data_IF_925640877585
#
_entry.id   IF_925640877585
#
_cell.length_a   1.000
_cell.length_b   1.000
_cell.length_c   1.000
_cell.angle_alpha   90.00
_cell.angle_beta   90.00
_cell.angle_gamma   90.00
#
_symmetry.space_group_name_H-M   'P 1'
#
loop_
_entity.id
_entity.type
_entity.pdbx_description
1 polymer ?
#
# COMPACT_ATOMS: atom_id res chain seq x y z
N UNK A 1 31.59 -4.24 10.62
CA UNK A 1 30.60 -4.01 9.16
C UNK A 1 29.72 -4.81 9.01
N UNK A 2 29.01 -3.48 8.23
CA UNK A 2 27.38 -3.58 8.57
C UNK A 2 27.40 -4.72 7.26
N UNK A 3 27.19 -5.73 6.83
CA UNK A 3 26.26 -6.39 5.56
C UNK A 3 25.60 -5.59 5.10
N UNK A 4 25.77 -4.87 4.06
CA UNK A 4 25.11 -3.95 3.20
C UNK A 4 24.58 -5.40 2.42
N UNK A 5 23.27 -5.63 2.87
CA UNK A 5 22.32 -6.81 2.34
C UNK A 5 22.26 -6.26 0.62
N UNK A 6 23.11 -6.79 0.23
CA UNK A 6 23.06 -6.67 -1.30
C UNK A 6 21.78 -7.14 -1.85
N UNK A 7 20.96 -6.24 -2.14
CA UNK A 7 19.51 -6.70 -2.82
C UNK A 7 20.10 -7.44 -4.32
N UNK A 8 19.37 -8.47 -4.45
CA UNK A 8 19.45 -9.23 -5.89
C UNK A 8 18.35 -8.75 -6.84
N UNK A 9 18.94 -8.60 -7.92
CA UNK A 9 18.07 -8.34 -9.34
C UNK A 9 16.99 -9.48 -9.76
N UNK A 10 16.15 -9.80 -9.61
CA UNK A 10 15.63 -11.10 -10.22
C UNK A 10 14.68 -10.88 -11.52
N UNK A 11 14.68 -12.16 -12.13
CA UNK A 11 13.41 -12.27 -12.67
C UNK A 11 12.15 -12.93 -11.97
N UNK A 12 11.40 -12.22 -12.16
CA UNK A 12 10.26 -12.99 -11.52
C UNK A 12 9.20 -13.36 -12.40
N UNK A 13 8.23 -14.84 -12.27
CA UNK A 13 7.83 -15.20 -12.94
C UNK A 13 6.31 -15.29 -12.60
N UNK A 14 5.71 -15.08 -13.06
CA UNK A 14 3.75 -15.46 -12.39
C UNK A 14 3.14 -15.73 -13.29
N UNK A 15 1.99 -16.50 -12.61
CA UNK A 15 0.98 -17.29 -13.33
C UNK A 15 -0.14 -16.75 -12.89
N UNK A 16 -1.60 -17.16 -13.53
CA UNK A 16 -2.51 -17.19 -13.29
C UNK A 16 -3.31 -17.18 -11.77
N UNK A 17 -3.94 -16.08 -11.59
CA UNK A 17 -4.49 -15.92 -9.87
C UNK A 17 -3.54 -15.63 -9.05
N UNK A 18 -2.67 -15.52 -9.11
CA UNK A 18 -1.29 -15.43 -8.13
C UNK A 18 -1.44 -13.78 -7.61
N UNK A 19 -0.94 -13.83 -6.57
CA UNK A 19 -0.47 -12.24 -5.85
C UNK A 19 0.69 -12.42 -5.01
N UNK A 20 1.79 -10.87 -5.54
CA UNK A 20 3.03 -10.79 -5.42
C UNK A 20 2.76 -9.69 -4.42
N UNK A 21 3.35 -9.75 -3.08
CA UNK A 21 3.51 -8.61 -1.96
C UNK A 21 4.96 -7.78 -2.59
N UNK A 22 4.89 -6.51 -2.92
CA UNK A 22 6.14 -6.25 -2.98
C UNK A 22 7.23 -6.00 -1.58
N UNK A 23 6.52 -6.02 -0.27
CA UNK A 23 7.26 -5.43 0.54
C UNK A 23 7.81 -7.52 0.88
N UNK A 24 7.31 -8.41 0.84
CA UNK A 24 7.52 -9.37 0.60
C UNK A 24 8.83 -9.83 -0.23
N UNK A 25 8.94 -9.27 -1.34
CA UNK A 25 9.93 -9.40 -2.09
C UNK A 25 11.28 -8.81 -1.43
N UNK A 26 10.93 -7.59 -0.83
CA UNK A 26 12.19 -6.69 -0.14
C UNK A 26 12.52 -7.24 0.79
N UNK A 27 11.83 -8.12 1.88
CA UNK A 27 12.34 -9.22 3.14
C UNK A 27 13.10 -10.24 2.57
N UNK A 28 12.90 -11.06 1.48
CA UNK A 28 13.84 -11.78 1.08
C UNK A 28 15.09 -11.51 0.31
N UNK A 29 15.21 -9.79 0.60
CA UNK A 29 16.25 -9.54 -0.32
C UNK A 29 16.39 -9.43 -2.11
N UNK A 30 15.25 -9.12 -2.27
CA UNK A 30 14.40 -9.20 -4.03
C UNK A 30 14.94 -7.34 -3.86
N UNK A 31 15.57 -6.80 -5.02
CA UNK A 31 15.65 -5.81 -5.44
C UNK A 31 13.82 -5.60 -6.24
N UNK A 32 12.83 -4.90 -5.15
CA UNK A 32 11.36 -4.81 -6.10
C UNK A 32 11.20 -3.65 -6.60
N UNK A 33 12.95 -2.87 -7.60
CA UNK A 33 12.69 -1.46 -8.19
C UNK A 33 12.71 -2.11 -9.68
N UNK A 34 14.33 -2.35 -9.31
CA UNK A 34 15.03 -3.23 -10.65
C UNK A 34 14.88 -4.41 -10.94
N UNK A 35 13.80 -5.34 -10.57
CA UNK A 35 13.35 -6.75 -10.79
C UNK A 35 12.39 -6.52 -11.62
N UNK A 36 12.86 -7.59 -12.67
CA UNK A 36 11.30 -7.75 -13.57
C UNK A 36 10.24 -8.41 -13.18
N UNK A 37 9.25 -8.29 -13.98
CA UNK A 37 8.12 -9.00 -13.66
C UNK A 37 7.63 -9.57 -15.07
N UNK A 38 7.45 -11.25 -14.96
CA UNK A 38 6.92 -11.69 -16.68
C UNK A 38 5.42 -12.35 -16.03
N UNK A 39 4.46 -11.84 -16.34
CA UNK A 39 3.03 -12.51 -16.56
C UNK A 39 2.73 -13.25 -17.70
N UNK A 40 2.27 -14.95 -17.41
CA UNK A 40 2.37 -15.35 -18.51
C UNK A 40 3.00 -15.64 -19.64
N UNK A 41 4.52 -15.42 -19.29
CA UNK A 41 5.16 -15.57 -19.94
C UNK A 41 5.43 -14.15 -20.78
N UNK A 42 4.66 -12.83 -20.76
CA UNK A 42 4.79 -11.50 -21.36
C UNK A 42 5.66 -10.63 -20.08
N UNK A 43 6.65 -10.20 -20.70
CA UNK A 43 7.33 -8.91 -19.69
C UNK A 43 6.04 -8.00 -19.65
N UNK A 44 6.19 -7.54 -18.01
CA UNK A 44 5.48 -6.83 -17.62
C UNK A 44 5.96 -5.31 -17.50
N UNK A 45 6.25 -4.03 -18.42
CA UNK A 45 6.68 -2.91 -18.90
C UNK A 45 5.85 -1.58 -18.45
N UNK A 46 4.41 -1.78 -17.85
CA UNK A 46 3.45 -0.90 -17.75
C UNK A 46 2.82 -0.32 -18.78
N UNK A 47 2.28 0.81 -18.96
CA UNK A 47 1.69 1.81 -20.22
C UNK A 47 1.20 2.99 -19.71
N UNK A 48 0.08 3.08 -20.52
CA UNK A 48 -0.57 4.52 -20.61
C UNK A 48 -1.89 4.72 -20.35
N UNK A 49 -2.49 5.49 -19.61
CA UNK A 49 -3.77 5.54 -18.63
C UNK A 49 -4.66 5.93 -19.83
N UNK A 50 -5.87 5.14 -19.88
CA UNK A 50 -6.97 5.01 -20.84
C UNK A 50 -7.53 6.43 -20.76
N UNK A 51 -7.73 7.29 -22.10
CA UNK A 51 -8.50 8.36 -22.56
C UNK A 51 -10.11 8.20 -22.46
N UNK A 52 -10.60 7.03 -21.99
CA UNK A 52 -11.85 6.86 -22.12
C UNK A 52 -12.53 7.56 -21.21
N UNK A 53 -13.85 7.80 -20.66
CA UNK A 53 -14.90 8.15 -19.44
C UNK A 53 -14.80 7.14 -18.66
N UNK A 54 -14.77 7.23 -17.07
CA UNK A 54 -15.15 5.91 -16.31
C UNK A 54 -14.14 5.26 -16.11
N UNK A 55 -12.70 4.71 -17.10
CA UNK A 55 -11.81 4.45 -17.20
C UNK A 55 -10.53 4.64 -16.52
N UNK A 56 -11.01 5.77 -15.65
CA UNK A 56 -9.31 6.23 -14.85
C UNK A 56 -8.44 5.20 -14.42
N UNK A 57 -7.74 4.99 -13.85
CA UNK A 57 -6.48 4.27 -13.53
C UNK A 57 -6.20 3.04 -13.86
N UNK A 58 -7.33 2.60 -15.43
CA UNK A 58 -6.67 1.64 -16.49
C UNK A 58 -5.74 2.28 -17.01
N UNK A 59 -4.70 1.16 -17.23
CA UNK A 59 -3.08 1.72 -17.98
C UNK A 59 -2.67 0.51 -19.35
N UNK A 60 -2.05 1.06 -19.65
CA UNK A 60 -2.27 -0.74 -20.93
C UNK A 60 -1.24 0.35 -22.55
N UNK A 61 -1.36 -0.72 -23.33
CA UNK A 61 -1.23 0.25 -24.70
C UNK A 61 -2.74 0.63 -25.43
N UNK A 62 -2.46 1.94 -25.67
CA UNK A 62 -3.58 2.74 -26.32
C UNK A 62 -4.18 1.79 -28.01
N UNK A 63 -5.01 1.91 -27.36
CA UNK A 63 -5.92 1.35 -28.94
C UNK A 63 -7.35 2.58 -29.16
N UNK A 64 -6.59 3.06 -29.89
CA UNK A 64 -7.97 3.79 -30.75
C UNK A 64 -9.08 3.17 -31.40
N UNK A 65 -9.00 1.99 -31.86
CA UNK A 65 -10.16 1.02 -32.55
C UNK A 65 -11.46 0.46 -31.88
N UNK A 66 -10.69 0.39 -29.66
CA UNK A 66 -11.30 -0.09 -29.03
C UNK A 66 -12.17 1.22 -28.38
N UNK A 67 -13.69 0.92 -28.53
CA UNK A 67 -14.49 1.72 -27.63
C UNK A 67 -14.96 1.68 -26.51
N UNK A 68 -14.39 0.88 -25.78
CA UNK A 68 -14.69 0.03 -24.26
C UNK A 68 -13.70 0.45 -23.59
N UNK A 69 -12.40 0.15 -23.54
CA UNK A 69 -11.57 0.99 -22.69
C UNK A 69 -10.59 1.30 -23.43
N UNK A 70 -10.38 1.62 -24.37
CA UNK A 70 -9.83 2.14 -25.22
C UNK A 70 -8.16 2.05 -25.35
N UNK A 71 -7.49 0.63 -24.86
CA UNK A 71 -6.64 -0.32 -25.13
C UNK A 71 -6.59 -1.30 -25.78
N UNK A 72 -5.29 -2.09 -26.21
CA UNK A 72 -5.37 -2.73 -26.73
C UNK A 72 -5.60 -4.59 -25.48
N UNK A 73 -6.47 -4.86 -25.57
CA UNK A 73 -7.14 -5.84 -24.78
C UNK A 73 -5.90 -7.43 -25.37
N UNK A 74 -5.40 -7.70 -26.08
CA UNK A 74 -4.42 -8.56 -26.45
C UNK A 74 -3.12 -8.48 -25.46
N UNK A 75 -2.77 -7.09 -25.22
CA UNK A 75 -1.67 -6.56 -24.11
C UNK A 75 -2.07 -6.65 -22.61
N UNK A 76 -1.59 -6.35 -21.68
CA UNK A 76 -1.11 -6.47 -20.55
C UNK A 76 -2.28 -5.03 -20.52
N UNK A 77 -3.24 -5.34 -19.62
CA UNK A 77 -3.91 -4.17 -19.10
C UNK A 77 -3.70 -3.94 -17.60
N UNK A 78 -3.49 -3.28 -17.02
CA UNK A 78 -3.25 -2.76 -15.32
C UNK A 78 -4.25 -1.79 -15.19
N UNK A 79 -4.97 -2.35 -13.51
CA UNK A 79 -5.60 -1.57 -13.04
C UNK A 79 -5.36 -0.95 -11.11
N UNK A 80 -5.00 0.52 -11.32
CA UNK A 80 -4.50 0.73 -10.06
C UNK A 80 -5.49 0.94 -8.85
N UNK A 81 -5.76 0.37 -8.20
CA UNK A 81 -6.41 0.61 -7.23
C UNK A 81 -5.81 1.62 -5.88
N UNK A 82 -6.44 2.61 -5.06
CA UNK A 82 -5.97 3.06 -3.93
C UNK A 82 -6.24 2.23 -2.88
N UNK A 83 -5.41 2.32 -2.21
CA UNK A 83 -5.29 1.49 -0.68
C UNK A 83 -6.68 2.04 0.04
N UNK A 84 -7.06 2.99 0.26
CA UNK A 84 -8.21 3.30 0.55
C UNK A 84 -9.39 2.82 0.38
N UNK A 85 -9.79 1.94 -1.06
CA UNK A 85 -10.58 0.85 -1.88
C UNK A 85 -10.67 -0.43 -1.25
N UNK A 86 -9.53 -0.90 -0.71
CA UNK A 86 -9.84 -1.85 -0.11
C UNK A 86 -10.42 -2.40 1.03
N UNK A 87 -10.50 -0.89 1.78
CA UNK A 87 -11.46 -1.24 2.96
C UNK A 87 -13.01 -2.15 2.67
N UNK A 88 -13.75 -2.04 1.85
CA UNK A 88 -15.00 -2.21 1.80
C UNK A 88 -15.18 -3.47 1.07
N UNK A 89 -14.57 -4.34 0.18
CA UNK A 89 -14.98 -5.12 -0.42
C UNK A 89 -14.69 -6.55 -0.80
N UNK A 90 -13.44 -6.66 0.01
CA UNK A 90 -13.23 -8.31 -0.08
C UNK A 90 -12.48 -8.58 1.03
N UNK A 91 -13.44 -8.46 2.54
CA UNK A 91 -13.09 -9.76 3.49
C UNK A 91 -14.15 -9.71 4.14
N UNK A 92 -14.89 -10.48 4.64
CA UNK A 92 -15.86 -11.02 5.52
C UNK A 92 -15.45 -11.64 6.47
N UNK A 93 -13.67 -11.53 7.11
CA UNK A 93 -12.34 -12.09 7.74
C UNK A 93 -11.65 -12.05 8.54
N UNK A 94 -11.47 -10.40 8.21
CA UNK A 94 -10.09 -9.68 9.07
C UNK A 94 -10.53 -8.59 10.00
N UNK A 95 -10.38 -9.01 11.12
CA UNK A 95 -10.48 -8.76 12.62
C UNK A 95 -10.10 -7.11 12.16
N UNK A 96 -11.06 -6.14 12.21
CA UNK A 96 -10.64 -4.90 11.58
C UNK A 96 -10.10 -4.16 13.41
N UNK A 97 -8.92 -4.61 13.71
CA UNK A 97 -8.67 -3.85 14.73
C UNK A 97 -7.35 -3.08 14.89
N UNK A 98 -6.39 -3.38 13.90
CA UNK A 98 -5.38 -2.57 13.42
C UNK A 98 -5.87 -1.73 12.04
N UNK A 99 -6.81 -0.71 13.07
CA UNK A 99 -6.57 0.99 12.37
C UNK A 99 -4.98 1.37 11.98
N UNK A 100 -4.13 0.46 11.87
CA UNK A 100 -2.57 1.01 11.66
C UNK A 100 -2.11 0.32 10.26
N UNK A 101 -3.08 0.29 8.99
CA UNK A 101 -2.23 0.64 7.51
C UNK A 101 -2.51 1.98 7.05
N UNK A 102 -1.57 2.68 7.75
CA UNK A 102 -0.85 3.64 6.62
C UNK A 102 0.03 3.28 5.82
N UNK A 103 -0.84 2.13 5.01
CA UNK A 103 -0.26 1.95 3.27
C UNK A 103 -0.30 2.64 2.65
N UNK A 104 0.22 4.00 1.83
CA UNK A 104 0.17 4.68 1.19
C UNK A 104 0.09 3.71 -0.50
N UNK A 105 0.86 3.20 -0.15
CA UNK A 105 1.16 2.54 -1.56
C UNK A 105 0.01 1.13 -2.04
N UNK A 106 -0.16 1.16 -3.41
CA UNK A 106 -1.58 1.38 -4.31
C UNK A 106 -1.29 -0.75 -4.14
N UNK A 107 -2.81 -0.90 -4.92
CA UNK A 107 -2.74 -2.28 -5.39
C UNK A 107 -2.85 -2.21 -7.09
N UNK A 108 -2.04 -2.92 -7.71
CA UNK A 108 -2.08 -3.12 -9.13
C UNK A 108 -2.61 -4.38 -9.68
N UNK A 109 -3.80 -4.38 -10.03
CA UNK A 109 -4.32 -5.53 -10.89
C UNK A 109 -3.86 -5.35 -12.46
N UNK A 110 -3.35 -6.69 -13.03
CA UNK A 110 -2.65 -6.93 -13.94
C UNK A 110 -3.79 -7.82 -14.70
N UNK A 111 -4.25 -7.61 -15.80
CA UNK A 111 -5.17 -8.85 -17.03
C UNK A 111 -4.88 -9.03 -18.15
N UNK A 112 -4.34 -9.91 -18.39
CA UNK A 112 -4.02 -10.66 -19.81
C UNK A 112 -4.65 -11.76 -20.23
N UNK A 113 -5.23 -11.85 -21.34
CA UNK A 113 -5.98 -13.13 -22.12
C UNK A 113 -6.71 -13.96 -21.35
N UNK A 114 -8.03 -12.80 -20.29
CA UNK A 114 -8.54 -13.18 -19.24
C UNK A 114 -7.81 -14.49 -17.74
N UNK A 115 -6.84 -14.04 -17.75
CA UNK A 115 -5.90 -13.99 -16.28
C UNK A 115 -5.60 -12.58 -15.54
N UNK A 116 -5.28 -13.09 -14.34
CA UNK A 116 -5.16 -12.22 -13.30
C UNK A 116 -4.13 -12.72 -12.61
N UNK A 117 -3.20 -11.06 -12.46
CA UNK A 117 -2.25 -11.10 -10.99
C UNK A 117 -2.82 -9.88 -10.42
N UNK A 118 -2.17 -9.78 -9.22
CA UNK A 118 -2.82 -8.88 -8.20
C UNK A 118 -1.31 -8.55 -7.54
N UNK A 119 -0.63 -6.97 -7.65
CA UNK A 119 0.13 -6.94 -7.19
C UNK A 119 0.35 -5.97 -5.77
N UNK A 120 0.30 -6.50 -4.59
CA UNK A 120 0.22 -5.64 -3.61
C UNK A 120 1.15 -4.70 -3.18
N UNK A 121 1.07 -3.59 -2.66
CA UNK A 121 2.25 -2.28 -2.13
C UNK A 121 2.63 -2.10 -3.38
N UNK A 122 2.39 -1.95 -4.36
CA UNK A 122 3.46 -1.24 -5.88
C UNK A 122 3.30 0.37 -5.67
N UNK A 123 4.42 0.90 -5.63
CA UNK A 123 4.95 2.02 -5.71
C UNK A 123 4.46 2.61 -7.12
N UNK A 124 3.43 3.99 -7.42
CA UNK A 124 3.22 4.30 -8.78
C UNK A 124 4.86 5.61 -8.86
N UNK A 125 5.38 5.46 -7.32
CA UNK A 125 6.52 6.71 -7.50
C UNK A 125 7.64 5.92 -7.64
N UNK A 126 7.81 4.56 -7.35
CA UNK A 126 9.01 3.99 -8.08
C UNK A 126 8.96 3.08 -8.86
N UNK A 127 7.69 3.05 -9.46
CA UNK A 127 7.35 1.91 -10.60
C UNK A 127 7.72 0.64 -10.32
N UNK A 128 7.44 0.13 -9.23
CA UNK A 128 7.80 -1.20 -8.62
C UNK A 128 7.51 -2.56 -10.02
N UNK A 129 8.56 -3.18 -9.33
CA UNK A 129 9.63 -4.34 -10.80
C UNK A 129 9.27 -3.81 -12.18
N UNK A 130 9.91 -2.66 -12.18
CA UNK A 130 10.19 -1.74 -13.77
C UNK A 130 8.72 -1.51 -14.18
N UNK A 131 7.67 -1.36 -13.56
CA UNK A 131 6.15 -1.44 -14.64
C UNK A 131 5.98 0.01 -14.37
N UNK A 132 5.65 0.41 -15.80
CA UNK A 132 5.51 1.78 -15.34
C UNK A 132 4.55 2.78 -15.67
N UNK A 133 3.87 3.32 -15.39
CA UNK A 133 2.37 3.76 -15.41
C UNK A 133 2.64 5.69 -15.64
N UNK A 134 1.99 6.11 -16.37
CA UNK A 134 1.62 7.23 -16.84
C UNK A 134 0.20 8.07 -16.23
N UNK A 135 0.70 8.40 -15.56
CA UNK A 135 -0.85 9.22 -15.05
C UNK A 135 -1.13 10.42 -15.63
N UNK A 136 -2.50 10.29 -16.43
CA UNK A 136 -2.97 11.69 -17.01
C UNK A 136 -4.65 12.06 -16.06
N UNK A 137 -5.36 10.90 -15.49
CA UNK A 137 -6.05 11.72 -14.59
C UNK A 137 -6.35 12.33 -13.37
N UNK A 138 -6.90 13.08 -13.09
CA UNK A 138 -7.35 13.10 -11.53
C UNK A 138 -7.13 12.30 -10.56
N UNK A 139 -7.61 11.41 -10.27
CA UNK A 139 -7.59 10.17 -10.17
C UNK A 139 -6.28 9.53 -9.73
N UNK A 140 -5.72 9.25 -10.79
CA UNK A 140 -4.20 8.90 -10.53
C UNK A 140 -3.19 9.87 -10.51
N UNK A 141 -3.22 10.49 -10.47
CA UNK A 141 -2.72 11.67 -9.90
C UNK A 141 -2.65 12.15 -8.58
N UNK A 142 -4.16 11.85 -7.88
CA UNK A 142 -4.24 12.11 -6.59
C UNK A 142 -3.76 10.48 -6.19
N UNK A 143 -3.34 9.30 -6.27
CA UNK A 143 -3.09 8.88 -5.91
C UNK A 143 -1.58 8.64 -5.56
N UNK A 144 -0.86 9.25 -7.03
CA UNK A 144 0.64 9.71 -6.81
C UNK A 144 1.08 10.66 -5.65
N UNK A 145 0.12 11.67 -5.90
CA UNK A 145 0.58 12.85 -4.52
C UNK A 145 -0.07 12.37 -3.58
N UNK A 146 -0.49 11.44 -3.27
CA UNK A 146 -1.09 10.72 -1.64
C UNK A 146 0.43 10.20 -1.51
N UNK A 147 0.74 9.20 -2.38
CA UNK A 147 2.28 8.21 -1.91
C UNK A 147 3.15 9.22 -1.75
N UNK A 148 3.71 10.55 -2.61
CA UNK A 148 4.65 11.37 -2.42
C UNK A 148 4.13 12.25 -0.94
N UNK A 149 3.54 12.25 -0.56
CA UNK A 149 2.87 13.35 1.08
C UNK A 149 3.26 12.10 1.61
N UNK A 150 3.41 11.03 1.49
CA UNK A 150 3.15 9.89 2.90
C UNK A 150 4.83 10.29 2.72
N UNK A 151 5.42 9.65 1.96
CA UNK A 151 6.90 9.63 1.99
C UNK A 151 7.62 10.98 2.41
N UNK A 152 7.51 12.09 1.92
CA UNK A 152 7.85 13.48 2.82
C UNK A 152 7.75 13.20 4.09
N UNK A 153 6.40 12.91 4.48
CA UNK A 153 6.57 12.54 6.07
C UNK A 153 7.18 11.28 6.84
N UNK A 154 7.60 10.78 5.93
CA UNK A 154 8.53 9.62 6.32
C UNK A 154 9.99 9.80 6.52
N UNK A 155 10.00 10.70 5.74
CA UNK A 155 11.61 11.40 5.46
C UNK A 155 11.95 12.55 5.80
N UNK A 156 10.72 12.98 6.54
CA UNK A 156 11.11 14.14 7.52
C UNK A 156 12.23 13.82 8.12
N UNK A 157 12.76 14.64 8.71
CA UNK A 157 13.76 14.32 10.31
C UNK A 157 12.62 14.22 11.10
N UNK A 158 12.71 13.12 11.99
CA UNK A 158 12.24 13.00 13.53
C UNK A 158 12.91 14.23 13.71
N UNK A 159 12.72 15.33 14.17
CA UNK A 159 12.29 16.32 15.20
C UNK A 159 12.31 15.29 16.22
N UNK A 160 13.82 15.07 16.48
CA UNK A 160 14.08 14.65 18.21
C UNK A 160 12.97 13.92 18.93
N UNK A 161 12.96 12.86 18.98
CA UNK A 161 12.22 12.44 20.17
C UNK A 161 12.04 13.45 21.24
N UNK A 162 10.46 13.67 21.28
CA UNK A 162 10.18 13.53 22.99
C UNK A 162 8.90 12.32 21.96
N UNK A 163 9.81 11.37 23.35
CA UNK A 163 9.11 10.31 23.43
C UNK A 163 7.43 10.89 23.57
N UNK A 164 6.47 10.39 22.89
CA UNK A 164 5.17 10.36 23.40
C UNK A 164 5.08 9.60 24.84
N UNK A 165 5.39 10.07 25.65
CA UNK A 165 5.11 9.31 26.98
C UNK A 165 4.08 9.38 27.11
N UNK A 166 2.90 8.78 26.45
CA UNK A 166 1.50 8.62 27.02
C UNK A 166 1.51 8.89 27.94
N UNK A 167 1.15 10.21 28.39
CA UNK A 167 0.91 11.07 30.27
C UNK A 167 -0.53 10.92 30.52
N UNK A 168 -0.95 9.67 30.92
CA UNK A 168 -1.99 9.48 31.79
C UNK A 168 -1.83 10.59 32.67
N UNK A 169 -2.71 11.63 32.63
CA UNK A 169 -3.18 12.58 33.33
C UNK A 169 -3.77 11.83 34.35
N UNK A 170 -3.89 11.13 36.13
CA UNK A 170 -4.17 10.73 36.84
C UNK A 170 -5.26 11.88 37.42
N UNK A 171 -6.60 11.68 36.70
CA UNK A 171 -7.34 12.81 37.75
C UNK A 171 -7.57 12.08 39.21
N UNK A 172 -7.34 13.76 40.04
CA UNK A 172 -7.26 13.21 41.08
C UNK A 172 -9.31 12.56 41.32
N UNK A 173 -9.10 11.97 41.92
CA UNK A 173 -10.86 10.80 42.40
C UNK A 173 -10.58 11.50 43.90
N UNK A 174 -11.65 12.96 43.65
CA UNK A 174 -12.34 13.81 44.82
C UNK A 174 -13.30 12.48 45.47
N UNK A 175 -12.25 11.78 46.54
CA UNK A 175 -13.47 10.89 47.16
C UNK A 175 -13.66 11.93 48.30
N UNK A 176 -14.86 12.76 48.04
CA UNK A 176 -15.07 13.23 49.08
C UNK A 176 -16.44 12.34 49.65
N UNK A 177 -16.25 11.85 50.71
CA UNK A 177 -17.43 10.88 51.82
C UNK A 177 -16.73 11.37 53.06
N UNK A 178 -17.70 11.78 53.98
CA UNK A 178 -17.41 12.28 55.40
C UNK A 178 -16.71 11.26 56.00
N UNK A 179 -16.25 11.36 56.81
CA UNK A 179 -15.84 11.02 58.14
C UNK A 179 -16.99 9.72 58.48
N UNK A 180 -16.13 8.34 59.41
CA UNK A 180 -16.25 8.00 61.38
C UNK A 180 -15.26 7.25 61.46
N UNK A 181 -14.42 8.20 62.49
CA UNK A 181 -13.52 7.26 63.43
C UNK A 181 -14.12 6.47 64.29
N UNK A 182 -13.38 5.36 64.44
CA UNK A 182 -13.61 4.28 65.17
C UNK A 182 -12.21 4.18 66.19
N UNK A 183 -12.38 4.28 66.87
CA UNK A 183 -11.21 4.33 68.05
C UNK A 183 -11.65 2.45 68.80
N UNK A 184 -10.18 1.63 68.29
CA UNK A 184 -10.04 0.57 69.37
C UNK A 184 -8.87 0.70 70.11
N UNK A 185 -9.16 1.24 71.73
CA UNK A 185 -8.34 0.58 72.40
C UNK A 185 -7.72 -1.18 72.56
N UNK A 186 -6.59 -1.42 72.94
CA UNK A 186 -6.06 -2.41 73.56
C UNK A 186 -4.77 -1.99 73.60
N UNK A 187 -4.76 -1.80 75.44
CA UNK A 187 -3.52 -2.21 75.70
C UNK A 187 -3.30 -3.14 76.38
N UNK A 188 -2.03 -3.11 76.67
CA UNK A 188 -1.60 -4.88 77.12
C UNK A 188 -2.74 -5.35 77.97
#
# INVERSE_FOLDING_TARGET
MSNKDTKHIEEIRAYNNQTIDCKVLESKGIDSINSKLYFMGVELTGGTESNKPYNECFFGELDSKDNNLGLDTLKPIYHLQASDEIIESTSNNRDSSNADSNNSLSTLDIFLNGSRLTLLNYSLLDSSLNIKLECNSSESKAIQEREKAQRDKDSSPVASNDKSQSTSMLHPILEDTEKLCYAINLAS
#
